data_IF_832144996480
#
_entry.id   IF_832144996480
#
_cell.length_a   1.000
_cell.length_b   1.000
_cell.length_c   1.000
_cell.angle_alpha   90.00
_cell.angle_beta   90.00
_cell.angle_gamma   90.00
#
_symmetry.space_group_name_H-M   'P 1'
#
loop_
_entity.id
_entity.type
_entity.pdbx_description
1 polymer ?
#
# COMPACT_ATOMS: atom_id res chain seq x y z
N UNK A 1 -12.43 11.98 -0.40
CA UNK A 1 -13.11 12.51 0.75
C UNK A 1 -11.76 12.80 1.47
N UNK A 2 -11.49 13.85 2.57
CA UNK A 2 -10.13 14.30 3.00
C UNK A 2 -10.11 12.89 4.05
N UNK A 3 -9.22 12.91 4.38
CA UNK A 3 -8.98 11.91 6.07
C UNK A 3 -9.95 12.56 7.05
N UNK A 4 -9.46 13.59 7.36
CA UNK A 4 -10.07 14.33 8.57
C UNK A 4 -12.10 14.58 8.45
N UNK A 5 -12.37 13.69 7.53
CA UNK A 5 -13.20 13.75 6.94
C UNK A 5 -13.94 12.24 7.49
N UNK A 6 -13.40 11.26 7.54
CA UNK A 6 -13.46 9.76 7.82
C UNK A 6 -14.20 9.58 9.22
N UNK A 7 -15.18 9.81 9.93
CA UNK A 7 -15.46 9.31 11.06
C UNK A 7 -14.78 8.57 12.25
N UNK A 8 -14.56 7.84 11.52
CA UNK A 8 -13.55 6.70 12.68
C UNK A 8 -11.84 6.89 12.62
N UNK A 9 -11.86 8.04 12.10
CA UNK A 9 -10.03 8.55 11.94
C UNK A 9 -10.30 10.15 13.34
N UNK A 10 -10.42 9.33 14.41
CA UNK A 10 -10.31 10.65 15.33
C UNK A 10 -9.25 10.79 15.85
N UNK A 11 -8.71 11.98 16.06
CA UNK A 11 -7.61 12.31 16.56
C UNK A 11 -6.99 12.27 18.21
N UNK A 12 -7.95 11.64 18.78
CA UNK A 12 -8.11 10.90 20.44
C UNK A 12 -7.52 9.74 20.46
N UNK A 13 -6.13 9.11 21.52
CA UNK A 13 -6.21 8.04 21.87
C UNK A 13 -6.95 7.50 22.82
N UNK A 14 -8.08 7.91 23.21
CA UNK A 14 -8.95 7.63 24.49
C UNK A 14 -9.12 6.28 24.81
N UNK A 15 -8.67 5.38 23.47
CA UNK A 15 -8.24 3.79 24.22
C UNK A 15 -6.98 3.18 23.58
N UNK A 16 -6.08 4.45 23.66
CA UNK A 16 -4.13 3.98 24.22
C UNK A 16 -3.84 4.20 22.51
N UNK A 17 -3.17 4.18 22.62
CA UNK A 17 -1.78 4.28 20.97
C UNK A 17 -1.85 3.52 19.93
N UNK A 18 -2.46 2.29 20.30
CA UNK A 18 -2.54 1.04 19.90
C UNK A 18 -3.81 1.25 18.83
N UNK A 19 -5.20 1.63 19.07
CA UNK A 19 -6.16 1.85 18.72
C UNK A 19 -5.94 3.27 17.90
N UNK A 20 -5.63 4.49 18.13
CA UNK A 20 -5.61 5.60 17.25
C UNK A 20 -4.61 4.90 16.40
N UNK A 21 -3.03 4.78 16.45
CA UNK A 21 -2.77 4.27 14.70
C UNK A 21 -3.39 3.27 14.20
N UNK A 22 -4.12 2.66 14.77
CA UNK A 22 -5.08 1.39 13.81
C UNK A 22 -5.99 2.07 13.20
N UNK A 23 -6.68 2.68 13.82
CA UNK A 23 -7.68 3.76 13.35
C UNK A 23 -7.16 4.39 12.32
N UNK A 24 -6.14 5.30 12.27
CA UNK A 24 -5.31 6.08 11.40
C UNK A 24 -4.75 5.27 10.32
N UNK A 25 -4.55 3.82 10.42
CA UNK A 25 -3.67 3.19 9.52
C UNK A 25 -5.15 3.20 8.34
N UNK A 26 -5.93 2.04 8.96
CA UNK A 26 -7.15 1.83 8.34
C UNK A 26 -7.97 3.31 7.84
N UNK A 27 -7.70 4.48 8.25
CA UNK A 27 -8.29 5.81 7.46
C UNK A 27 -7.91 6.32 5.92
N UNK A 28 -5.68 6.06 6.27
CA UNK A 28 -5.10 6.53 4.68
C UNK A 28 -5.39 5.47 4.28
N UNK A 29 -5.39 4.02 4.14
CA UNK A 29 -5.74 2.85 3.28
C UNK A 29 -7.30 3.21 2.59
N UNK A 30 -8.32 3.52 3.41
CA UNK A 30 -9.42 3.69 2.79
C UNK A 30 -9.06 5.25 1.98
N UNK A 31 -8.70 5.92 2.01
CA UNK A 31 -8.49 7.13 1.55
C UNK A 31 -7.48 6.66 0.06
N UNK A 32 -6.93 6.09 0.18
CA UNK A 32 -5.65 5.74 -0.94
C UNK A 32 -6.68 4.92 -1.93
N UNK A 33 -7.44 4.01 -1.32
CA UNK A 33 -8.61 3.31 -2.03
C UNK A 33 -9.59 3.53 -2.63
N UNK A 34 -9.93 4.60 -2.30
CA UNK A 34 -11.07 6.16 -2.90
C UNK A 34 -10.36 6.59 -3.65
N UNK A 35 -9.32 6.47 -4.15
CA UNK A 35 -8.20 7.67 -5.12
C UNK A 35 -7.04 6.29 -5.67
N UNK A 36 -6.94 5.44 -6.16
CA UNK A 36 -6.05 4.76 -6.23
C UNK A 36 -4.87 5.26 -8.16
N UNK A 37 -5.17 6.31 -8.47
CA UNK A 37 -5.00 6.70 -9.84
C UNK A 37 -3.94 8.41 -9.19
N UNK A 38 -4.61 8.85 -8.67
CA UNK A 38 -4.12 9.90 -7.64
C UNK A 38 -2.90 9.70 -6.49
N UNK A 39 -3.12 8.65 -6.15
CA UNK A 39 -2.54 8.06 -4.73
C UNK A 39 -0.64 8.48 -4.42
N UNK A 40 -0.63 7.68 -5.54
CA UNK A 40 1.35 7.49 -6.04
C UNK A 40 1.31 8.85 -6.41
N UNK A 41 0.62 9.70 -7.32
CA UNK A 41 1.64 10.45 -7.49
C UNK A 41 1.37 11.26 -6.27
N UNK A 42 0.47 11.51 -5.72
CA UNK A 42 0.63 12.59 -5.03
C UNK A 42 1.24 12.17 -3.72
N UNK A 43 1.68 10.73 -3.44
CA UNK A 43 2.89 10.66 -2.25
C UNK A 43 4.55 11.15 -2.54
N UNK A 44 4.25 10.41 -3.73
CA UNK A 44 6.08 10.35 -4.36
C UNK A 44 6.26 11.64 -4.88
N UNK A 45 5.88 12.98 -4.94
CA UNK A 45 5.94 14.30 -4.64
C UNK A 45 7.13 14.97 -3.81
N UNK A 46 7.48 15.42 -3.71
CA UNK A 46 8.65 15.97 -2.83
C UNK A 46 7.81 16.74 -2.55
N UNK A 47 7.62 16.76 -0.86
CA UNK A 47 6.64 17.59 -0.02
C UNK A 47 7.88 19.19 0.09
N UNK A 48 6.81 20.08 0.34
CA UNK A 48 6.84 21.96 0.23
C UNK A 48 8.03 21.79 0.89
N UNK A 49 7.67 21.21 2.36
CA UNK A 49 8.68 20.78 3.29
C UNK A 49 9.67 19.87 4.07
N UNK A 50 11.12 19.98 3.55
CA UNK A 50 11.24 18.48 3.41
C UNK A 50 12.12 17.52 4.36
N UNK A 51 10.83 17.94 5.57
CA UNK A 51 10.30 16.89 7.19
C UNK A 51 8.83 16.24 6.86
N UNK A 52 8.48 16.93 6.40
CA UNK A 52 7.28 16.20 5.85
C UNK A 52 6.73 15.55 4.90
N UNK A 53 6.67 13.73 5.86
CA UNK A 53 6.97 13.05 4.61
C UNK A 53 5.12 12.16 4.54
N UNK A 54 5.30 11.78 3.34
CA UNK A 54 4.19 11.21 2.65
C UNK A 54 4.15 9.52 4.10
N UNK A 55 2.72 9.47 4.29
CA UNK A 55 1.25 9.53 3.76
C UNK A 55 0.81 10.79 4.23
N UNK A 56 1.09 10.80 5.61
CA UNK A 56 0.43 11.82 6.11
C UNK A 56 1.48 13.17 6.06
N UNK A 57 0.58 14.25 5.26
CA UNK A 57 1.04 15.84 4.87
C UNK A 57 0.57 16.34 5.66
N UNK A 58 0.27 16.44 7.00
CA UNK A 58 -0.56 17.46 7.77
C UNK A 58 0.26 17.57 9.04
N UNK A 59 0.66 18.42 9.37
CA UNK A 59 0.99 18.86 10.84
C UNK A 59 0.21 18.51 11.84
N UNK A 60 -1.02 19.04 11.74
CA UNK A 60 -2.13 18.35 13.05
C UNK A 60 -1.85 17.11 12.71
N UNK A 61 -2.15 15.85 11.72
CA UNK A 61 -2.00 14.74 11.85
C UNK A 61 -0.65 14.52 12.65
N UNK A 62 0.87 14.55 12.08
CA UNK A 62 1.96 14.73 12.62
C UNK A 62 2.08 14.57 14.06
N UNK A 63 1.74 16.37 14.22
CA UNK A 63 1.81 16.47 16.11
C UNK A 63 0.67 15.77 16.64
N UNK A 64 -0.81 15.36 16.19
CA UNK A 64 -1.64 14.49 17.08
C UNK A 64 -1.06 13.07 17.38
N UNK A 65 -0.36 12.56 16.09
CA UNK A 65 0.68 11.34 16.33
C UNK A 65 1.93 11.25 17.49
N UNK A 66 2.48 12.27 17.62
CA UNK A 66 3.55 12.53 18.17
C UNK A 66 3.18 12.52 19.47
N UNK A 67 2.23 13.69 19.85
CA UNK A 67 1.93 14.02 21.38
C UNK A 67 1.22 13.05 21.97
N UNK A 68 0.50 12.18 21.01
CA UNK A 68 -0.02 10.52 21.10
C UNK A 68 0.55 9.62 22.02
N UNK A 69 2.00 9.35 21.30
CA UNK A 69 2.80 8.62 21.82
C UNK A 69 3.60 8.91 22.83
N UNK A 70 3.97 10.13 23.24
CA UNK A 70 4.53 10.97 24.02
C UNK A 70 3.95 10.55 25.30
N UNK A 71 2.43 11.30 25.41
CA UNK A 71 1.32 10.38 26.34
C UNK A 71 1.44 9.55 27.13
N UNK A 72 1.85 8.57 25.83
CA UNK A 72 1.77 7.22 26.51
C UNK A 72 2.79 6.91 27.05
N UNK A 73 3.94 7.42 27.29
CA UNK A 73 5.25 7.29 27.83
C UNK A 73 6.09 7.11 27.42
N UNK A 74 6.37 7.46 25.77
CA UNK A 74 7.94 7.19 24.76
C UNK A 74 8.31 7.86 25.00
N UNK A 75 9.61 7.26 24.99
CA UNK A 75 10.45 8.57 24.76
C UNK A 75 11.05 9.01 23.38
N UNK A 76 11.63 9.90 23.12
CA UNK A 76 11.82 10.53 21.77
C UNK A 76 12.56 9.58 20.76
N UNK A 77 13.41 9.03 21.34
CA UNK A 77 14.11 8.03 20.35
C UNK A 77 12.70 6.72 19.86
N UNK A 78 11.72 6.37 20.97
CA UNK A 78 10.82 5.38 20.40
C UNK A 78 9.78 6.14 19.65
N UNK A 79 9.34 7.51 20.27
CA UNK A 79 8.19 8.41 19.13
C UNK A 79 9.07 8.57 17.82
N UNK A 80 9.83 8.67 17.65
CA UNK A 80 10.36 9.11 15.87
C UNK A 80 10.92 7.76 15.32
N UNK A 81 11.25 6.75 15.97
CA UNK A 81 11.33 5.32 15.69
C UNK A 81 9.56 4.92 14.91
N UNK A 82 8.60 4.96 15.97
CA UNK A 82 7.42 4.99 15.68
C UNK A 82 6.76 5.05 14.63
N UNK A 83 6.86 6.93 14.81
CA UNK A 83 6.64 7.37 13.15
C UNK A 83 7.05 7.30 11.91
N UNK A 84 8.49 6.96 11.75
CA UNK A 84 9.17 6.58 10.83
C UNK A 84 9.01 5.01 10.01
N UNK A 85 8.55 4.09 11.21
CA UNK A 85 8.17 2.67 10.48
C UNK A 85 6.84 2.71 10.15
N UNK A 86 6.01 3.44 10.87
CA UNK A 86 4.54 3.44 10.47
C UNK A 86 4.19 4.00 9.53
N UNK A 87 4.96 4.92 8.99
CA UNK A 87 4.40 6.02 7.58
C UNK A 87 5.47 4.76 6.38
N UNK A 88 6.41 4.21 6.97
CA UNK A 88 7.15 3.33 5.53
C UNK A 88 6.09 2.66 5.76
N UNK A 89 6.13 1.74 6.53
CA UNK A 89 5.12 0.43 5.99
C UNK A 89 3.82 0.80 5.50
N UNK A 90 3.35 2.26 5.73
CA UNK A 90 1.91 2.34 5.04
C UNK A 90 2.01 2.80 3.61
N UNK A 91 3.24 3.54 3.51
CA UNK A 91 3.39 4.42 2.26
C UNK A 91 3.85 2.97 1.24
N UNK A 92 5.11 1.74 1.71
CA UNK A 92 5.13 1.12 0.84
C UNK A 92 3.74 0.14 0.34
N UNK A 93 3.17 -0.44 1.74
CA UNK A 93 2.01 -1.02 1.23
C UNK A 93 0.77 -0.80 0.05
N UNK A 94 0.69 1.02 0.67
CA UNK A 94 -0.62 1.63 0.08
C UNK A 94 0.21 1.79 -1.53
N UNK A 95 1.26 2.13 -1.72
CA UNK A 95 2.02 1.97 -2.92
C UNK A 95 1.66 0.68 -4.26
N UNK A 96 2.61 0.06 -3.48
CA UNK A 96 1.73 -1.36 -3.80
C UNK A 96 0.09 -1.81 -4.13
N UNK A 97 -0.11 -2.00 -3.61
CA UNK A 97 -1.97 -1.92 -2.90
C UNK A 97 -2.90 -1.32 -4.18
N UNK A 98 -2.30 0.30 -4.13
CA UNK A 98 -2.79 1.20 -5.29
C UNK A 98 -2.58 0.97 -6.79
N UNK A 99 -1.30 0.66 -7.04
CA UNK A 99 -0.75 0.41 -8.07
C UNK A 99 -1.43 -1.03 -8.22
N UNK A 100 -2.00 -1.83 -7.74
CA UNK A 100 -2.24 -3.03 -8.25
C UNK A 100 -3.77 -3.16 -8.70
N UNK A 101 -4.15 -2.35 -8.30
CA UNK A 101 -5.79 -1.88 -8.36
C UNK A 101 -5.56 -0.89 -9.62
N UNK A 102 -4.88 0.11 -10.31
CA UNK A 102 -4.40 1.33 -11.33
C UNK A 102 -4.57 -0.09 -12.45
N UNK A 103 -3.79 -1.08 -12.51
CA UNK A 103 -3.16 -2.28 -13.48
C UNK A 103 -4.49 -3.11 -13.14
N UNK A 104 -5.54 -2.78 -12.57
CA UNK A 104 -6.73 -3.50 -13.32
C UNK A 104 -7.68 -2.80 -14.07
N UNK A 105 -7.82 -1.19 -13.59
CA UNK A 105 -8.52 -0.22 -14.25
C UNK A 105 -7.62 1.07 -14.74
N UNK A 106 -6.86 0.69 -15.56
CA UNK A 106 -5.89 1.60 -16.60
C UNK A 106 -6.53 2.39 -16.83
N UNK A 107 -5.92 4.46 -15.85
CA UNK A 107 -6.73 5.46 -16.79
C UNK A 107 -5.27 6.06 -17.60
N UNK A 108 -5.65 6.90 -18.49
CA UNK A 108 -4.82 8.18 -18.75
C UNK A 108 -3.93 8.92 -17.70
N UNK A 109 -2.68 8.64 -17.66
CA UNK A 109 -1.67 9.40 -16.83
C UNK A 109 -1.28 8.38 -15.74
N UNK A 110 -1.55 6.95 -15.61
CA UNK A 110 -1.13 5.93 -14.64
C UNK A 110 0.17 5.40 -15.20
N UNK A 111 0.48 5.80 -16.27
CA UNK A 111 1.64 5.42 -17.05
C UNK A 111 3.28 6.09 -16.44
N UNK A 112 4.19 5.65 -16.59
CA UNK A 112 5.63 6.00 -16.50
C UNK A 112 5.79 6.17 -18.25
N UNK A 113 6.49 7.63 -18.68
CA UNK A 113 6.80 8.02 -19.56
C UNK A 113 7.93 6.74 -20.19
N UNK A 114 7.82 6.41 -20.56
CA UNK A 114 8.73 4.92 -21.15
C UNK A 114 7.97 3.97 -21.81
N UNK A 115 8.10 3.69 -23.11
CA UNK A 115 8.12 2.48 -24.05
C UNK A 115 9.18 1.99 -23.25
N UNK A 116 9.64 1.14 -23.10
CA UNK A 116 10.59 0.00 -22.60
C UNK A 116 10.30 -1.04 -23.59
N UNK A 117 11.47 -1.39 -24.80
CA UNK A 117 11.48 -2.13 -26.21
C UNK A 117 11.73 -3.84 -25.58
N UNK A 118 11.57 -3.94 -24.26
CA UNK A 118 11.34 -5.37 -23.99
C UNK A 118 10.56 -5.55 -22.74
N UNK A 119 9.22 -6.18 -22.89
CA UNK A 119 8.46 -6.67 -21.81
C UNK A 119 9.06 -7.67 -20.78
N UNK A 120 8.53 -6.92 -19.49
CA UNK A 120 8.78 -8.50 -18.73
C UNK A 120 7.33 -9.63 -18.80
N UNK A 121 8.15 -10.77 -19.07
CA UNK A 121 7.02 -11.62 -19.36
C UNK A 121 6.23 -11.85 -18.30
N UNK A 122 4.59 -12.01 -18.47
CA UNK A 122 3.53 -11.96 -17.27
C UNK A 122 3.56 -10.45 -16.69
N UNK A 123 4.26 -9.19 -17.60
CA UNK A 123 4.12 -7.95 -17.18
C UNK A 123 2.92 -7.43 -17.85
N UNK A 124 1.86 -7.02 -16.83
CA UNK A 124 0.85 -6.09 -17.07
C UNK A 124 1.48 -4.63 -17.79
N UNK A 125 1.48 -4.33 -18.63
CA UNK A 125 1.68 -2.66 -18.88
C UNK A 125 0.37 -2.07 -18.85
N UNK A 126 0.49 -0.77 -18.10
CA UNK A 126 -0.25 0.30 -18.00
C UNK A 126 -1.36 0.46 -19.31
N UNK A 127 -0.38 0.13 -20.56
CA UNK A 127 -1.18 0.67 -21.97
C UNK A 127 -1.63 -1.02 -22.39
N UNK A 128 -1.63 -1.76 -21.87
CA UNK A 128 -2.10 -3.24 -22.64
C UNK A 128 -2.55 -3.42 -23.87
N UNK A 129 -2.13 -3.59 -25.13
CA UNK A 129 -2.90 -4.12 -25.94
C UNK A 129 -4.55 -4.45 -25.91
N UNK A 130 -5.48 -4.67 -27.01
CA UNK A 130 -6.96 -4.86 -26.75
C UNK A 130 -6.44 -6.71 -26.27
N UNK A 131 -5.85 -7.08 -26.99
CA UNK A 131 -5.54 -8.88 -26.95
C UNK A 131 -5.47 -9.30 -25.79
N UNK A 132 -4.86 -8.44 -24.71
CA UNK A 132 -3.95 -8.48 -23.84
C UNK A 132 -4.76 -8.15 -22.16
N UNK A 133 -6.12 -7.57 -22.73
CA UNK A 133 -6.81 -7.20 -21.88
C UNK A 133 -8.17 -8.41 -21.98
N UNK A 134 -8.30 -8.12 -22.98
CA UNK A 134 -9.51 -9.56 -23.25
C UNK A 134 -8.81 -11.08 -22.46
N UNK A 135 -7.45 -11.31 -22.97
CA UNK A 135 -6.93 -12.62 -22.24
C UNK A 135 -7.21 -12.75 -20.48
N UNK A 136 -6.84 -11.53 -19.99
CA UNK A 136 -7.46 -11.47 -18.92
C UNK A 136 -8.83 -11.29 -18.14
N UNK A 137 -9.47 -10.97 -19.08
CA UNK A 137 -10.75 -10.90 -18.72
C UNK A 137 -11.63 -12.18 -19.10
N UNK A 138 -10.74 -13.25 -20.02
CA UNK A 138 -10.74 -14.48 -20.02
C UNK A 138 -10.89 -15.72 -19.43
N UNK A 139 -9.64 -15.57 -18.32
CA UNK A 139 -8.79 -15.92 -17.77
C UNK A 139 -10.06 -16.86 -17.03
N UNK A 140 -10.01 -18.36 -16.79
CA UNK A 140 -11.08 -19.03 -16.17
C UNK A 140 -10.20 -19.67 -14.80
N UNK A 141 -8.54 -19.90 -15.12
CA UNK A 141 -8.01 -20.58 -13.70
C UNK A 141 -7.15 -19.87 -13.47
N UNK A 142 -6.33 -20.17 -12.28
CA UNK A 142 -4.99 -19.14 -11.83
C UNK A 142 -3.92 -18.89 -12.56
N UNK A 143 -3.56 -19.78 -13.15
CA UNK A 143 -2.39 -20.25 -14.34
C UNK A 143 -3.42 -19.06 -15.49
N UNK A 144 -3.91 -18.88 -16.03
CA UNK A 144 -4.19 -18.38 -17.02
C UNK A 144 -3.99 -16.38 -16.00
N UNK A 145 -4.63 -16.50 -15.07
CA UNK A 145 -4.95 -14.98 -14.53
C UNK A 145 -3.12 -14.46 -14.28
N UNK A 146 -2.10 -15.46 -13.74
CA UNK A 146 -0.67 -15.02 -13.59
C UNK A 146 -0.14 -15.14 -15.24
N UNK A 147 -0.81 -15.92 -16.25
CA UNK A 147 0.43 -15.84 -17.21
C UNK A 147 -0.53 -16.04 -18.20
N UNK A 148 -1.33 -14.46 -19.10
CA UNK A 148 -2.43 -14.60 -19.60
C UNK A 148 -1.77 -15.25 -21.06
N UNK A 149 -0.62 -15.02 -21.22
CA UNK A 149 -0.04 -14.81 -22.37
C UNK A 149 0.98 -16.55 -22.61
N UNK A 150 0.84 -17.08 -21.45
CA UNK A 150 1.49 -18.71 -21.52
C UNK A 150 3.25 -18.66 -21.95
N UNK A 151 3.60 -17.45 -21.06
CA UNK A 151 5.28 -16.87 -21.58
C UNK A 151 5.82 -17.58 -20.38
N UNK A 152 5.55 -18.05 -19.25
CA UNK A 152 6.53 -18.38 -17.51
C UNK A 152 6.17 -19.85 -18.24
N UNK A 153 7.01 -20.29 -18.89
CA UNK A 153 8.27 -21.92 -19.05
C UNK A 153 7.78 -22.55 -17.59
N UNK A 154 7.09 -23.59 -17.59
CA UNK A 154 7.33 -24.57 -16.30
C UNK A 154 8.43 -24.93 -16.02
N UNK A 155 9.51 -25.26 -16.84
CA UNK A 155 11.12 -25.99 -17.00
C UNK A 155 11.91 -25.05 -16.30
N UNK A 156 11.59 -23.63 -16.57
CA UNK A 156 12.08 -22.70 -16.02
C UNK A 156 12.16 -21.88 -14.91
N UNK A 157 10.62 -22.01 -14.62
CA UNK A 157 10.22 -21.25 -13.56
C UNK A 157 8.88 -22.07 -12.51
N UNK A 158 9.03 -23.57 -12.40
CA UNK A 158 8.46 -24.69 -11.60
C UNK A 158 7.62 -24.20 -10.09
N UNK A 159 8.66 -23.26 -9.75
CA UNK A 159 7.73 -22.86 -8.25
C UNK A 159 6.65 -21.47 -8.46
N UNK A 160 6.97 -20.95 -9.32
CA UNK A 160 5.82 -20.08 -10.05
C UNK A 160 4.62 -20.81 -9.95
N UNK A 161 4.74 -22.15 -10.99
CA UNK A 161 3.64 -22.81 -11.52
C UNK A 161 2.89 -23.44 -10.53
N UNK A 162 3.75 -24.07 -9.29
CA UNK A 162 3.98 -24.69 -8.14
C UNK A 162 2.48 -23.71 -7.13
N UNK A 163 2.95 -22.41 -6.83
CA UNK A 163 2.44 -21.62 -6.22
C UNK A 163 1.15 -20.39 -6.83
N UNK A 164 1.22 -20.97 -8.18
CA UNK A 164 0.18 -20.55 -9.13
C UNK A 164 -0.83 -19.77 -8.20
N UNK A 165 -1.70 -20.69 -8.28
CA UNK A 165 -3.46 -20.50 -7.48
C UNK A 165 -2.88 -19.52 -5.87
N UNK A 166 -1.86 -19.75 -5.44
CA UNK A 166 -2.01 -18.44 -4.12
C UNK A 166 -1.32 -17.40 -4.39
N UNK A 167 -0.57 -17.27 -5.27
CA UNK A 167 0.04 -16.07 -6.14
C UNK A 167 -0.68 -15.14 -6.99
N UNK A 168 -1.78 -15.85 -7.28
CA UNK A 168 -2.69 -15.43 -8.32
C UNK A 168 -4.03 -15.24 -7.04
N UNK A 169 -4.35 -14.68 -5.90
CA UNK A 169 -5.11 -14.75 -5.19
C UNK A 169 -4.92 -13.28 -4.76
N UNK A 170 -5.79 -12.13 -4.55
CA UNK A 170 -6.09 -10.97 -4.13
C UNK A 170 -5.85 -10.98 -2.49
N UNK A 171 -4.94 -10.64 -2.04
CA UNK A 171 -5.13 -10.85 -0.14
C UNK A 171 -4.62 -9.80 0.62
N UNK A 172 -4.64 -8.36 -0.08
CA UNK A 172 -4.05 -7.02 0.27
C UNK A 172 -5.03 -7.14 1.85
N UNK A 173 -5.95 -6.79 2.18
CA UNK A 173 -6.80 -6.43 3.01
C UNK A 173 -6.39 -7.58 4.72
N UNK A 174 -5.91 -8.54 4.11
CA UNK A 174 -5.65 -9.87 5.29
C UNK A 174 -3.87 -9.25 5.29
N UNK A 175 -3.63 -9.39 4.86
CA UNK A 175 -1.86 -8.81 4.85
C UNK A 175 -1.71 -7.64 5.24
N UNK A 176 -2.73 -6.33 4.72
CA UNK A 176 -2.47 -5.14 5.46
C UNK A 176 -2.41 -5.20 7.07
N UNK A 177 -3.97 -5.80 7.74
CA UNK A 177 -3.80 -6.11 9.01
C UNK A 177 -2.77 -6.48 9.42
N UNK A 178 -2.77 -7.97 9.08
CA UNK A 178 -1.72 -8.66 9.52
C UNK A 178 -0.09 -8.02 9.54
N UNK A 179 0.01 -7.55 8.92
CA UNK A 179 1.15 -6.28 8.89
C UNK A 179 1.45 -4.99 9.75
N UNK A 180 0.33 -4.60 9.82
CA UNK A 180 -0.34 -3.83 10.36
C UNK A 180 0.05 -4.12 12.19
N UNK A 181 -0.56 -4.97 12.44
CA UNK A 181 -0.25 -6.03 13.60
C UNK A 181 0.96 -6.42 14.25
N UNK A 182 1.97 -6.79 13.27
CA UNK A 182 3.23 -7.60 13.87
C UNK A 182 4.14 -5.66 13.42
N UNK A 183 3.71 -4.92 13.28
CA UNK A 183 4.56 -3.71 13.15
C UNK A 183 3.94 -2.73 14.61
N UNK A 184 3.22 -2.84 15.13
CA UNK A 184 2.46 -2.38 16.07
C UNK A 184 2.99 -3.48 16.96
N UNK A 185 2.70 -4.59 17.18
CA UNK A 185 3.70 -5.75 18.19
C UNK A 185 5.47 -5.36 18.15
N UNK A 186 5.64 -4.94 17.47
CA UNK A 186 7.16 -4.84 17.23
C UNK A 186 7.86 -3.25 18.28
N UNK A 187 6.88 -2.42 18.02
CA UNK A 187 6.55 -1.17 18.33
C UNK A 187 6.52 -1.30 20.12
N UNK A 188 5.76 -2.40 20.51
CA UNK A 188 5.27 -2.45 21.74
C UNK A 188 6.46 -3.34 22.71
N UNK A 189 6.96 -4.26 21.61
CA UNK A 189 8.09 -4.58 21.92
C UNK A 189 9.75 -3.98 22.83
N UNK A 190 9.56 -2.60 22.29
CA UNK A 190 10.87 -1.66 22.14
C UNK A 190 10.22 -0.81 23.73
N UNK A 191 9.10 -0.92 24.39
CA UNK A 191 8.58 -0.37 25.35
C UNK A 191 9.29 -1.08 26.71
N UNK A 192 9.53 -2.04 26.51
CA UNK A 192 9.38 -3.04 27.75
C UNK A 192 11.14 -2.95 27.70
#
# INVERSE_FOLDING_TARGET
>A
AELDQDPEVRRDASEGWRDYLTRLARGVRRYALAHPHAFPLVTTRPAEAPWINPPLRSLAWIESMLATLQGEGFTDDQVLFTYRSFNSFLLGYLLMESGARTLRDPQDGDGSMGTSDEPVPGGLSPTRTDAEQEAVADATSAEEQLDPQGDIEVREFPTIHRLAERLAEDRFDEEFERGLERLLDSVADQLD
#
